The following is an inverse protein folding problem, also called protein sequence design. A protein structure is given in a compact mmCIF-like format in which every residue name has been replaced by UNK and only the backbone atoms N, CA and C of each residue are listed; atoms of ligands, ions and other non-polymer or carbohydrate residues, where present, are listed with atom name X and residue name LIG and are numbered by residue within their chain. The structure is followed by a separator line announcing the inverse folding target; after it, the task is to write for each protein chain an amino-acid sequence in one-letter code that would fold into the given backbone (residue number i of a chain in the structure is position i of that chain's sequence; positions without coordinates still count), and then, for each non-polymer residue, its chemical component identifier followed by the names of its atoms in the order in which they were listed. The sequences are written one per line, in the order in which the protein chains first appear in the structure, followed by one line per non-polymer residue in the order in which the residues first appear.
data_IF_017263718055
#
_entry.id   IF_017263718055
#
_cell.length_a   1.000
_cell.length_b   1.000
_cell.length_c   1.000
_cell.angle_alpha   90.00
_cell.angle_beta   90.00
_cell.angle_gamma   90.00
#
_symmetry.space_group_name_H-M   'P 1'
#
loop_
_entity.id
_entity.type
_entity.pdbx_description
1 polymer ?
#
# COMPACT_ATOMS: atom_id res chain seq x y z
N UNK A 1 -52.42 9.89 1.43
CA UNK A 1 -52.67 10.51 2.26
C UNK A 1 -50.92 9.95 3.02
N UNK A 2 -50.43 10.79 3.21
CA UNK A 2 -49.24 11.25 3.68
C UNK A 2 -49.35 11.19 5.08
N UNK A 3 -48.49 9.83 5.64
CA UNK A 3 -48.06 9.23 6.94
C UNK A 3 -46.87 9.68 7.31
N UNK A 4 -46.37 11.27 7.69
CA UNK A 4 -44.78 11.65 8.45
C UNK A 4 -44.83 11.58 9.78
N UNK A 5 -44.13 10.06 9.96
CA UNK A 5 -43.67 9.80 11.38
C UNK A 5 -42.69 10.86 11.94
N UNK A 6 -43.30 11.57 12.95
CA UNK A 6 -42.24 13.01 13.55
C UNK A 6 -41.18 12.20 14.35
N UNK A 7 -40.01 12.51 14.14
CA UNK A 7 -38.37 12.02 15.12
C UNK A 7 -38.43 12.56 16.36
N UNK A 8 -39.83 12.24 17.01
CA UNK A 8 -40.23 13.37 18.92
C UNK A 8 -40.71 12.47 19.20
N UNK A 9 -40.95 10.79 18.92
CA UNK A 9 -41.65 10.19 19.44
C UNK A 9 -40.54 9.24 20.48
N UNK A 10 -39.53 9.05 20.20
CA UNK A 10 -38.11 7.98 20.28
C UNK A 10 -37.66 8.12 21.76
N UNK A 11 -38.11 8.66 22.34
CA UNK A 11 -37.14 9.76 24.15
C UNK A 11 -37.99 9.46 24.95
N UNK A 12 -39.09 8.29 25.55
CA UNK A 12 -39.94 8.43 26.55
C UNK A 12 -40.05 7.19 27.08
N UNK A 13 -39.15 5.98 26.73
CA UNK A 13 -39.43 4.96 27.78
C UNK A 13 -38.15 4.26 28.33
N UNK A 14 -37.38 4.62 29.56
CA UNK A 14 -36.94 4.06 30.08
C UNK A 14 -36.58 4.52 31.37
N UNK A 15 -37.78 4.06 32.36
CA UNK A 15 -37.73 4.78 33.66
C UNK A 15 -39.04 3.65 34.49
N UNK A 16 -38.17 3.04 35.58
CA UNK A 16 -38.92 2.62 36.38
C UNK A 16 -38.93 1.19 36.74
N UNK A 17 -37.80 0.50 36.84
CA UNK A 17 -38.01 -0.59 38.74
C UNK A 17 -37.08 -0.56 39.39
N UNK A 18 -37.45 -0.11 40.78
CA UNK A 18 -36.49 -0.01 41.90
C UNK A 18 -37.43 -1.02 42.77
N UNK A 19 -36.37 -1.07 43.93
CA UNK A 19 -36.49 -1.59 45.17
C UNK A 19 -37.44 -3.11 45.36
N UNK A 20 -36.58 -3.45 46.41
CA UNK A 20 -36.32 -3.68 47.66
C UNK A 20 -35.31 -4.99 48.03
N UNK A 21 -34.35 -4.90 49.00
CA UNK A 21 -34.26 -6.00 50.52
C UNK A 21 -32.81 -5.42 50.62
N UNK A 22 -32.59 -4.65 51.88
CA UNK A 22 -32.36 -4.69 53.04
C UNK A 22 -31.40 -5.69 53.94
N UNK A 23 -30.17 -5.81 54.12
CA UNK A 23 -29.76 -4.83 55.28
C UNK A 23 -28.77 -6.90 55.65
N UNK A 24 -27.38 -6.34 56.17
CA UNK A 24 -26.86 -6.24 57.17
C UNK A 24 -25.65 -6.44 57.43
N UNK A 25 -24.56 -5.21 57.55
CA UNK A 25 -23.75 -5.19 59.17
C UNK A 25 -22.58 -5.76 58.88
N UNK A 26 -21.17 -4.66 58.82
CA UNK A 26 -20.26 -4.96 59.69
C UNK A 26 -19.25 -4.54 58.82
N UNK A 27 -18.18 -3.29 59.08
CA UNK A 27 -17.03 -3.28 59.22
C UNK A 27 -15.76 -3.44 58.49
N UNK A 28 -15.12 -2.21 58.00
CA UNK A 28 -14.07 -2.04 58.08
C UNK A 28 -13.19 -1.35 57.19
N UNK A 29 -12.74 -0.25 57.31
CA UNK A 29 -12.01 0.91 56.59
C UNK A 29 -11.26 0.89 55.09
N UNK A 30 -11.70 1.64 54.75
CA UNK A 30 -10.89 2.52 53.41
C UNK A 30 -9.35 1.86 53.07
N UNK A 31 -9.65 1.74 51.45
CA UNK A 31 -8.68 2.46 50.51
C UNK A 31 -9.33 2.78 49.24
N UNK A 32 -9.55 3.88 49.31
CA UNK A 32 -9.18 3.95 47.19
C UNK A 32 -8.31 3.47 46.39
N UNK A 33 -8.43 2.65 45.78
CA UNK A 33 -7.59 2.38 45.00
C UNK A 33 -8.39 2.55 43.37
N UNK A 34 -8.34 3.60 42.73
CA UNK A 34 -8.52 3.58 41.27
C UNK A 34 -8.33 2.75 40.68
N UNK A 35 -9.50 1.70 39.94
CA UNK A 35 -9.11 0.57 38.90
C UNK A 35 -8.56 1.75 37.67
N UNK A 36 -7.62 1.67 37.02
CA UNK A 36 -7.31 1.59 35.78
C UNK A 36 -7.37 0.20 35.39
N UNK A 37 -8.41 0.73 34.53
CA UNK A 37 -8.91 -0.30 33.17
C UNK A 37 -7.60 -0.20 32.39
N UNK A 38 -6.56 -1.24 32.81
CA UNK A 38 -5.97 -1.67 31.61
C UNK A 38 -6.90 -2.52 30.87
N UNK A 39 -6.86 -2.05 29.43
CA UNK A 39 -7.12 -2.76 28.03
C UNK A 39 -6.25 -4.46 28.29
N UNK A 40 -6.60 -5.60 28.44
CA UNK A 40 -6.37 -6.75 28.80
C UNK A 40 -6.13 -6.98 27.11
N UNK A 41 -5.16 -7.14 26.87
CA UNK A 41 -5.02 -8.27 25.93
C UNK A 41 -5.69 -9.32 25.63
N UNK A 42 -6.68 -9.43 25.06
CA UNK A 42 -7.37 -10.55 24.68
C UNK A 42 -5.68 -11.89 24.80
N UNK A 43 -6.12 -13.13 25.38
CA UNK A 43 -4.60 -14.28 24.99
C UNK A 43 -5.37 -14.74 24.05
N UNK A 44 -4.60 -14.87 22.84
CA UNK A 44 -4.80 -15.36 21.41
C UNK A 44 -4.84 -16.97 22.69
N UNK A 45 -6.52 -16.80 21.87
CA UNK A 45 -7.30 -18.29 21.61
C UNK A 45 -6.00 -19.18 20.91
N UNK A 46 -5.85 -20.28 21.87
CA UNK A 46 -5.30 -21.59 21.21
C UNK A 46 -5.73 -22.21 19.93
N UNK A 47 -5.16 -21.33 18.86
CA UNK A 47 -5.92 -21.97 17.66
C UNK A 47 -4.97 -23.03 17.02
N UNK A 48 -5.39 -24.15 16.71
CA UNK A 48 -4.55 -24.89 15.95
C UNK A 48 -4.79 -24.81 14.32
N UNK A 49 -3.58 -23.75 14.12
CA UNK A 49 -3.42 -23.50 12.73
C UNK A 49 -2.31 -23.09 12.58
N UNK A 50 -1.64 -23.02 11.50
CA UNK A 50 -1.89 -23.67 10.37
C UNK A 50 -1.43 -25.18 10.73
N UNK A 51 -1.91 -26.03 10.28
CA UNK A 51 -1.91 -27.35 10.17
C UNK A 51 -1.20 -28.06 9.05
N UNK A 52 -1.57 -27.52 7.90
CA UNK A 52 -0.66 -28.07 6.23
C UNK A 52 -0.23 -26.80 6.42
N UNK A 53 0.08 -26.21 5.18
CA UNK A 53 1.02 -25.21 4.11
C UNK A 53 -0.35 -24.43 3.81
N UNK A 54 0.52 -23.31 4.08
CA UNK A 54 -0.65 -22.23 3.87
C UNK A 54 -0.46 -21.61 2.06
N UNK A 55 -1.29 -20.83 1.76
CA UNK A 55 -1.04 -19.87 0.23
C UNK A 55 -1.01 -18.86 0.36
N UNK A 56 0.15 -18.51 -0.38
CA UNK A 56 0.25 -17.16 -0.45
C UNK A 56 0.01 -16.42 -1.78
N UNK A 57 -0.93 -15.87 -2.09
CA UNK A 57 -1.07 -15.22 -3.90
C UNK A 57 -0.41 -13.87 -3.28
N UNK A 58 0.05 -13.70 -4.72
CA UNK A 58 0.60 -12.61 -5.17
C UNK A 58 0.89 -11.80 -6.30
N UNK A 59 0.34 -10.70 -6.60
CA UNK A 59 0.05 -10.43 -7.89
C UNK A 59 0.58 -9.87 -8.75
N UNK A 60 2.30 -10.00 -8.72
CA UNK A 60 3.05 -9.48 -9.52
C UNK A 60 3.80 -10.15 -10.21
N UNK A 61 4.90 -10.03 -10.86
CA UNK A 61 6.03 -10.79 -11.68
C UNK A 61 7.11 -11.20 -10.18
N UNK A 62 7.55 -12.22 -10.44
CA UNK A 62 8.59 -12.97 -9.81
C UNK A 62 9.65 -11.98 -9.89
N UNK A 63 10.49 -11.58 -8.75
CA UNK A 63 11.60 -10.62 -8.44
C UNK A 63 11.55 -8.92 -8.55
N UNK A 64 9.96 -8.80 -8.81
CA UNK A 64 9.62 -7.04 -7.94
C UNK A 64 9.90 -7.02 -6.93
N UNK A 65 9.34 -5.96 -6.42
CA UNK A 65 9.86 -5.80 -4.68
C UNK A 65 8.58 -6.58 -3.84
N UNK A 66 7.25 -6.45 -4.35
CA UNK A 66 6.12 -7.13 -4.09
C UNK A 66 6.88 -8.62 -3.25
N UNK A 67 7.47 -9.42 -4.36
CA UNK A 67 7.77 -10.84 -4.47
C UNK A 67 9.08 -10.60 -3.46
N UNK A 68 9.99 -9.91 -3.73
CA UNK A 68 10.87 -9.74 -2.71
C UNK A 68 10.85 -9.21 -1.07
N UNK A 69 9.80 -8.58 -1.12
CA UNK A 69 9.11 -8.53 0.30
C UNK A 69 8.47 -9.76 0.79
N UNK A 70 7.41 -10.04 0.45
CA UNK A 70 6.89 -11.44 0.06
C UNK A 70 7.15 -12.55 0.78
N UNK A 71 8.11 -13.17 -0.21
CA UNK A 71 9.37 -13.99 -0.27
C UNK A 71 10.18 -13.63 1.50
N UNK A 72 10.76 -12.76 1.27
CA UNK A 72 11.16 -12.30 2.81
C UNK A 72 10.40 -12.63 4.15
N UNK A 73 9.35 -11.98 3.85
CA UNK A 73 8.40 -11.96 5.06
C UNK A 73 7.90 -13.28 5.73
N UNK A 74 7.89 -14.35 4.16
CA UNK A 74 6.98 -15.47 4.73
C UNK A 74 7.58 -16.87 5.12
N UNK A 75 9.26 -16.52 4.58
CA UNK A 75 10.67 -17.24 4.52
C UNK A 75 10.46 -17.32 6.25
N UNK A 76 10.41 -16.15 7.45
CA UNK A 76 10.35 -16.41 8.94
C UNK A 76 9.16 -16.59 9.68
N UNK A 77 7.79 -16.07 8.95
CA UNK A 77 6.70 -16.10 9.23
C UNK A 77 6.30 -18.20 9.14
N UNK A 78 7.10 -18.87 8.23
CA UNK A 78 7.18 -20.19 8.10
C UNK A 78 7.85 -20.85 9.23
N UNK A 79 8.68 -20.64 9.48
CA UNK A 79 9.95 -20.96 10.62
C UNK A 79 8.77 -20.72 11.82
N UNK A 80 8.22 -19.87 12.35
CA UNK A 80 7.80 -19.10 13.52
C UNK A 80 6.41 -20.11 13.76
N UNK A 81 5.61 -20.18 12.29
CA UNK A 81 4.17 -21.51 12.11
C UNK A 81 4.79 -22.19 12.41
N UNK A 82 5.82 -22.91 11.61
CA UNK A 82 5.91 -24.73 12.03
C UNK A 82 5.33 -24.91 10.48
N UNK A 83 4.93 -24.39 9.49
CA UNK A 83 4.24 -24.81 8.52
C UNK A 83 4.62 -23.40 7.43
N UNK A 84 4.78 -24.19 6.05
CA UNK A 84 5.12 -23.42 4.98
C UNK A 84 4.25 -22.44 4.18
N UNK A 85 4.60 -21.35 4.42
CA UNK A 85 4.12 -20.68 3.30
C UNK A 85 4.24 -20.55 1.55
N UNK A 86 3.46 -20.90 0.94
CA UNK A 86 4.02 -20.88 -0.31
C UNK A 86 3.12 -19.76 -1.29
N UNK A 87 4.28 -19.41 -1.62
CA UNK A 87 4.42 -18.02 -2.53
C UNK A 87 4.01 -18.60 -3.93
N UNK A 88 2.56 -17.66 -5.07
CA UNK A 88 2.80 -17.68 -6.21
C UNK A 88 2.20 -16.48 -6.48
N UNK A 89 2.68 -16.07 -7.61
CA UNK A 89 2.93 -15.15 -8.60
C UNK A 89 1.64 -15.66 -9.19
N UNK A 90 0.79 -14.46 -9.30
CA UNK A 90 -0.60 -15.02 -10.11
C UNK A 90 -0.88 -13.37 -10.69
N UNK A 91 -0.14 -13.44 -11.98
CA UNK A 91 -0.08 -11.88 -12.84
C UNK A 91 -1.93 -11.98 -13.63
N UNK A 92 -2.20 -9.93 -13.63
CA UNK A 92 -3.25 -10.02 -14.59
C UNK A 92 -3.59 -8.74 -13.64
N UNK A 93 -4.93 -7.59 -15.00
CA UNK A 93 -5.41 -6.51 -14.06
C UNK A 93 -4.40 -5.66 -12.87
N UNK A 94 -2.94 -5.80 -12.95
CA UNK A 94 -2.80 -5.13 -12.46
C UNK A 94 -3.12 -5.36 -10.86
N UNK A 95 -3.17 -6.48 -10.82
CA UNK A 95 -3.26 -7.56 -9.25
C UNK A 95 -4.91 -7.50 -9.18
N UNK A 96 -5.89 -7.25 -9.98
CA UNK A 96 -6.97 -7.28 -9.53
C UNK A 96 -7.46 -9.25 -10.15
N UNK A 97 -6.60 -9.89 -10.75
CA UNK A 97 -7.02 -11.20 -10.89
C UNK A 97 -6.66 -12.10 -10.25
N UNK A 98 -5.57 -11.92 -8.99
CA UNK A 98 -5.00 -12.56 -7.67
C UNK A 98 -6.19 -11.67 -6.64
N UNK A 99 -6.82 -11.14 -6.48
CA UNK A 99 -7.22 -10.23 -5.85
C UNK A 99 -8.85 -11.12 -5.52
N UNK A 100 -9.23 -11.45 -7.36
CA UNK A 100 -10.33 -11.96 -7.41
C UNK A 100 -10.32 -13.42 -6.54
N UNK A 101 -9.56 -14.08 -7.58
CA UNK A 101 -8.98 -15.43 -7.03
C UNK A 101 -9.00 -15.79 -5.57
N UNK A 102 -7.92 -14.83 -4.47
CA UNK A 102 -7.89 -14.90 -3.09
C UNK A 102 -9.45 -14.28 -2.42
N UNK A 103 -10.39 -14.00 -3.02
CA UNK A 103 -11.26 -13.55 -2.20
C UNK A 103 -12.76 -14.64 -3.02
N UNK A 104 -12.69 -14.93 -3.74
CA UNK A 104 -13.46 -16.85 -3.81
C UNK A 104 -13.21 -17.77 -3.23
N UNK A 105 -12.28 -17.63 -2.65
CA UNK A 105 -11.26 -18.88 -1.51
C UNK A 105 -12.21 -19.06 -0.37
N UNK A 106 -12.17 -20.01 0.43
CA UNK A 106 -13.18 -20.25 1.81
C UNK A 106 -12.25 -19.60 2.74
N UNK A 107 -12.71 -18.50 3.46
CA UNK A 107 -12.06 -18.23 4.56
C UNK A 107 -11.63 -18.94 6.28
N UNK A 108 -10.77 -20.15 5.49
CA UNK A 108 -10.25 -20.96 6.61
C UNK A 108 -8.71 -20.84 7.02
N UNK A 109 -8.77 -19.92 6.21
CA UNK A 109 -6.94 -19.33 6.81
C UNK A 109 -6.05 -19.81 6.25
N UNK A 110 -6.14 -20.58 4.54
CA UNK A 110 -5.14 -21.27 4.34
C UNK A 110 -4.86 -20.61 2.73
N UNK A 111 -5.38 -19.46 2.49
CA UNK A 111 -5.23 -19.14 1.79
C UNK A 111 -4.67 -17.36 1.46
N UNK A 112 -3.99 -16.80 1.43
CA UNK A 112 -4.19 -15.14 1.77
C UNK A 112 -3.51 -14.64 0.17
N UNK A 113 -3.69 -12.99 0.72
CA UNK A 113 -3.25 -12.31 -0.76
C UNK A 113 -2.01 -11.50 -0.29
N UNK A 114 -0.90 -11.31 -0.65
CA UNK A 114 -0.16 -9.97 -0.20
C UNK A 114 0.00 -9.58 -1.65
N UNK A 115 -0.72 -7.78 -1.22
CA UNK A 115 -0.76 -7.17 -1.88
C UNK A 115 0.22 -5.93 -1.23
N UNK A 116 -0.12 -4.29 -2.30
CA UNK A 116 0.15 -3.16 -1.87
C UNK A 116 -0.44 -1.98 -2.35
N UNK A 117 -0.89 -1.28 -1.97
CA UNK A 117 -1.67 0.15 -1.51
C UNK A 117 -1.70 0.52 -3.16
N UNK A 118 -0.34 0.95 -3.36
CA UNK A 118 -0.54 1.55 -4.69
C UNK A 118 -0.75 1.05 -5.65
N UNK A 119 -1.48 0.10 -5.40
CA UNK A 119 -2.52 -0.26 -6.82
C UNK A 119 -3.96 -0.48 -6.45
N UNK A 120 -3.84 -1.03 -5.36
CA UNK A 120 -5.41 -1.38 -4.82
C UNK A 120 -5.90 -0.33 -4.43
N UNK A 121 -5.46 0.62 -3.74
CA UNK A 121 -6.66 1.88 -2.97
C UNK A 121 -6.62 2.71 -4.69
N UNK A 122 -5.66 2.73 -5.10
CA UNK A 122 -5.85 3.46 -6.38
C UNK A 122 -7.09 3.08 -7.45
N UNK A 123 -6.86 1.66 -7.92
CA UNK A 123 -8.05 0.88 -8.42
C UNK A 123 -9.45 0.92 -7.46
N UNK A 124 -9.54 1.22 -6.19
CA UNK A 124 -10.93 1.10 -5.43
C UNK A 124 -11.01 2.61 -5.64
N UNK A 125 -9.91 3.69 -5.44
CA UNK A 125 -10.45 5.47 -5.81
C UNK A 125 -11.15 5.13 -7.00
N UNK A 126 -10.87 4.87 -8.25
CA UNK A 126 -10.81 5.61 -9.92
C UNK A 126 -12.03 4.24 -9.90
N UNK A 127 -12.64 3.17 -9.54
CA UNK A 127 -13.52 2.44 -9.29
C UNK A 127 -13.06 1.57 -10.99
N UNK A 128 -12.02 1.48 -10.73
CA UNK A 128 -11.56 0.17 -11.65
C UNK A 128 -12.07 -1.00 -11.33
N UNK A 129 -11.74 -1.51 -10.24
CA UNK A 129 -12.11 -2.71 -9.53
C UNK A 129 -13.55 -2.55 -9.10
N UNK A 130 -13.85 -3.43 -9.12
CA UNK A 130 -15.61 -4.10 -9.13
C UNK A 130 -15.74 -4.49 -8.01
N UNK A 131 -14.65 -4.50 -6.74
CA UNK A 131 -15.06 -4.90 -5.64
C UNK A 131 -13.98 -4.09 -4.76
N UNK A 132 -14.42 -3.88 -3.59
CA UNK A 132 -13.63 -2.71 -2.29
C UNK A 132 -12.57 -4.02 -1.63
N UNK A 133 -11.32 -4.12 -2.28
CA UNK A 133 -10.25 -3.84 -1.34
C UNK A 133 -10.19 -3.49 -0.21
N UNK A 134 -10.99 -2.27 0.61
CA UNK A 134 -10.84 -2.19 1.68
C UNK A 134 -12.09 -2.98 3.04
N UNK A 135 -13.02 -3.24 1.95
CA UNK A 135 -14.09 -3.85 2.23
C UNK A 135 -14.53 -5.28 2.56
N UNK A 136 -13.89 -6.00 1.01
CA UNK A 136 -14.23 -7.23 0.70
C UNK A 136 -13.17 -8.40 0.98
N UNK A 137 -12.07 -7.93 1.86
CA UNK A 137 -11.12 -8.92 2.53
C UNK A 137 -11.43 -8.86 3.93
N UNK A 138 -10.94 -9.56 4.84
CA UNK A 138 -9.98 -9.58 6.01
C UNK A 138 -8.85 -9.10 6.08
N UNK A 139 -8.39 -7.87 6.62
CA UNK A 139 -7.28 -7.17 6.48
C UNK A 139 -6.44 -7.72 7.83
N UNK A 140 -5.35 -8.38 7.73
CA UNK A 140 -4.29 -8.84 8.42
C UNK A 140 -3.43 -7.79 9.41
N UNK A 141 -2.64 -7.12 8.04
CA UNK A 141 -1.66 -6.36 8.61
C UNK A 141 -0.38 -5.78 7.66
N UNK A 142 -0.20 -4.25 7.94
CA UNK A 142 0.66 -3.94 7.34
C UNK A 142 2.36 -4.58 7.28
N UNK A 143 3.01 -5.10 6.37
CA UNK A 143 4.79 -5.50 7.11
C UNK A 143 5.47 -4.65 6.64
N UNK A 144 5.94 -3.25 5.76
CA UNK A 144 6.45 -2.28 4.94
C UNK A 144 5.83 -1.41 4.41
N UNK A 145 6.57 -0.78 4.06
CA UNK A 145 6.40 0.58 3.00
C UNK A 145 7.62 0.80 2.22
N UNK A 146 7.08 1.42 1.19
CA UNK A 146 7.94 2.08 0.28
C UNK A 146 7.61 3.66 -0.38
N UNK A 147 8.60 3.99 0.05
CA UNK A 147 8.58 5.49 -0.26
C UNK A 147 9.73 6.20 -1.89
N UNK A 148 9.94 5.17 -1.83
CA UNK A 148 11.28 5.35 -2.96
C UNK A 148 11.14 5.56 -4.86
N UNK A 149 9.53 5.51 -4.84
CA UNK A 149 8.80 6.03 -6.25
C UNK A 149 9.49 6.95 -7.13
N UNK A 150 10.37 7.04 -7.93
CA UNK A 150 10.90 7.75 -8.53
C UNK A 150 10.84 8.35 -9.97
N UNK A 151 10.94 9.32 -10.51
CA UNK A 151 10.48 9.92 -12.15
C UNK A 151 12.19 9.70 -12.49
N UNK A 152 12.55 9.14 -13.70
CA UNK A 152 13.57 9.20 -14.29
C UNK A 152 13.09 9.44 -15.87
N UNK A 153 14.38 9.99 -16.93
CA UNK A 153 14.44 9.92 -18.04
C UNK A 153 16.03 9.44 -18.37
N UNK A 154 16.35 9.14 -19.74
CA UNK A 154 17.20 9.18 -20.01
C UNK A 154 18.13 10.24 -20.39
N UNK A 155 19.44 9.99 -20.16
CA UNK A 155 20.69 10.75 -19.65
C UNK A 155 21.06 11.41 -21.15
N UNK A 156 21.22 13.04 -21.15
CA UNK A 156 21.58 13.13 -22.45
C UNK A 156 23.27 13.04 -22.49
N UNK A 157 23.58 12.23 -22.03
CA UNK A 157 25.18 11.76 -21.79
C UNK A 157 25.35 10.22 -21.53
N UNK A 158 24.66 9.56 -21.71
CA UNK A 158 24.37 8.26 -21.24
C UNK A 158 24.71 7.43 -22.43
N UNK A 159 24.84 6.41 -21.90
CA UNK A 159 25.11 5.41 -23.58
C UNK A 159 23.40 5.59 -24.65
N UNK A 160 22.47 5.93 -23.92
CA UNK A 160 20.61 5.92 -24.98
C UNK A 160 20.84 7.58 -25.16
N UNK A 161 21.18 8.50 -25.22
CA UNK A 161 21.29 9.72 -25.25
C UNK A 161 20.66 10.10 -26.94
N UNK A 162 20.73 9.38 -27.77
CA UNK A 162 20.24 9.00 -29.34
C UNK A 162 18.77 9.31 -28.85
N UNK A 163 18.00 9.02 -27.37
CA UNK A 163 16.78 8.74 -27.54
C UNK A 163 16.56 10.17 -26.82
N UNK A 164 17.50 10.83 -26.01
CA UNK A 164 17.61 11.28 -24.95
C UNK A 164 17.06 12.26 -25.10
N UNK A 165 15.88 13.35 -24.11
CA UNK A 165 16.44 15.34 -24.19
C UNK A 165 17.07 15.35 -23.54
N UNK A 166 17.28 16.88 -23.98
CA UNK A 166 18.42 17.22 -22.81
C UNK A 166 18.18 17.99 -21.15
N UNK A 167 17.69 17.04 -20.74
CA UNK A 167 17.03 17.76 -19.55
C UNK A 167 18.35 16.99 -18.78
N UNK A 168 18.25 17.97 -17.64
CA UNK A 168 19.23 17.70 -16.59
C UNK A 168 18.75 17.90 -14.69
N UNK A 169 17.48 18.31 -15.11
CA UNK A 169 16.38 18.36 -13.97
C UNK A 169 14.86 18.31 -14.16
N UNK A 170 14.26 18.53 -13.28
CA UNK A 170 12.68 18.31 -13.41
C UNK A 170 12.50 19.32 -13.71
N UNK A 171 12.36 20.93 -13.46
CA UNK A 171 12.40 21.88 -14.39
C UNK A 171 12.52 22.25 -15.83
N UNK A 172 13.76 21.16 -15.86
CA UNK A 172 14.16 21.35 -17.74
C UNK A 172 12.95 20.57 -18.46
N UNK A 173 11.98 19.81 -17.88
CA UNK A 173 11.42 18.40 -18.43
C UNK A 173 10.12 19.21 -18.45
N UNK A 174 9.79 20.16 -17.35
CA UNK A 174 8.62 20.87 -17.23
C UNK A 174 8.43 21.95 -18.14
N UNK A 175 9.66 22.82 -18.50
CA UNK A 175 9.64 23.53 -19.62
C UNK A 175 9.15 23.22 -20.74
N UNK A 176 9.74 21.82 -21.64
CA UNK A 176 9.62 21.72 -22.34
C UNK A 176 8.16 21.45 -22.21
N UNK A 177 7.42 20.51 -21.82
CA UNK A 177 6.25 20.32 -21.68
C UNK A 177 5.39 20.95 -21.50
N UNK A 178 5.73 22.33 -20.84
CA UNK A 178 4.75 23.76 -21.46
C UNK A 178 5.03 24.21 -22.78
N UNK A 179 6.26 24.36 -22.99
CA UNK A 179 6.47 24.52 -24.73
C UNK A 179 5.94 23.79 -25.68
N UNK A 180 5.62 22.50 -25.48
CA UNK A 180 5.25 21.43 -26.25
C UNK A 180 4.08 20.64 -25.92
N UNK A 181 2.81 20.99 -25.02
CA UNK A 181 2.07 19.99 -24.47
C UNK A 181 1.38 18.82 -25.52
N UNK A 182 1.46 17.76 -24.74
CA UNK A 182 1.20 15.82 -25.39
C UNK A 182 2.64 15.95 -25.95
N UNK A 183 3.56 16.53 -26.50
CA UNK A 183 4.97 15.77 -26.90
C UNK A 183 5.82 15.26 -26.01
N UNK A 184 5.65 15.18 -25.06
CA UNK A 184 6.65 14.13 -24.05
C UNK A 184 5.45 13.14 -23.53
N UNK A 185 6.08 11.68 -24.17
CA UNK A 185 5.84 9.88 -24.08
C UNK A 185 5.87 9.84 -22.58
N UNK A 186 4.88 9.57 -21.56
CA UNK A 186 4.90 8.93 -20.21
C UNK A 186 4.45 7.64 -20.46
N UNK A 187 5.37 6.79 -19.47
CA UNK A 187 4.91 5.52 -19.66
C UNK A 187 3.93 5.01 -17.86
N UNK A 188 2.66 5.06 -18.82
CA UNK A 188 1.63 4.66 -17.54
C UNK A 188 1.07 3.43 -17.34
N UNK A 189 0.28 3.06 -16.59
CA UNK A 189 -0.47 1.76 -16.82
C UNK A 189 -1.87 2.37 -16.19
N UNK A 190 -2.98 2.38 -17.09
CA UNK A 190 -4.13 2.53 -16.77
C UNK A 190 -4.88 2.32 -15.27
N UNK A 191 -5.35 2.74 -14.68
CA UNK A 191 -6.19 2.60 -13.27
C UNK A 191 -4.97 2.08 -12.62
N UNK A 192 -3.70 2.56 -12.63
CA UNK A 192 -2.70 2.59 -11.40
C UNK A 192 -2.27 3.68 -10.92
N UNK A 193 -0.89 3.49 -9.83
CA UNK A 193 -0.35 4.62 -9.35
C UNK A 193 0.41 5.70 -10.38
N UNK A 194 0.65 4.64 -11.27
CA UNK A 194 1.96 5.65 -12.24
C UNK A 194 0.87 6.86 -13.27
N UNK A 195 -0.54 6.35 -13.44
CA UNK A 195 -1.83 7.07 -13.84
C UNK A 195 -1.55 7.95 -13.22
N UNK A 196 -1.99 7.70 -11.56
CA UNK A 196 -2.53 8.86 -10.85
C UNK A 196 -1.34 10.38 -10.79
N UNK A 197 -0.29 9.04 -10.54
CA UNK A 197 0.92 10.94 -10.42
C UNK A 197 1.40 11.12 -11.52
N UNK A 198 0.90 10.90 -12.83
CA UNK A 198 0.55 11.79 -14.13
C UNK A 198 0.03 12.92 -14.16
N UNK A 199 -1.04 12.31 -13.64
CA UNK A 199 -2.24 13.51 -13.75
C UNK A 199 -2.13 14.38 -12.48
N UNK A 200 -1.28 14.41 -11.41
CA UNK A 200 -0.94 15.10 -10.15
C UNK A 200 -0.10 15.85 -10.79
N UNK A 201 0.76 15.23 -11.58
CA UNK A 201 1.96 16.54 -12.03
C UNK A 201 1.33 17.67 -13.48
N UNK A 202 0.77 16.59 -14.09
CA UNK A 202 0.09 17.59 -15.10
C UNK A 202 -0.90 18.78 -14.74
N UNK A 203 -1.66 18.56 -13.51
CA UNK A 203 -2.56 19.21 -12.69
C UNK A 203 -1.43 20.60 -12.12
N UNK A 204 -1.03 19.83 -11.40
CA UNK A 204 0.04 20.69 -10.37
C UNK A 204 1.22 22.10 -11.49
N UNK A 205 1.60 21.13 -12.82
CA UNK A 205 2.56 21.92 -13.39
C UNK A 205 1.80 22.88 -14.17
N UNK A 206 0.81 22.37 -14.56
CA UNK A 206 0.23 23.13 -16.18
C UNK A 206 0.70 22.26 -17.44
N UNK A 207 0.95 20.58 -17.21
CA UNK A 207 1.70 20.20 -18.27
C UNK A 207 0.53 19.19 -18.81
N UNK A 208 0.54 18.66 -19.99
CA UNK A 208 -0.04 17.62 -21.12
C UNK A 208 1.03 16.42 -21.33
N UNK A 209 0.71 15.15 -20.79
CA UNK A 209 1.54 13.90 -21.42
C UNK A 209 0.95 13.16 -22.34
N UNK A 210 1.74 12.74 -23.07
CA UNK A 210 1.48 11.43 -23.76
C UNK A 210 1.60 10.76 -23.08
N UNK A 211 0.72 9.64 -22.64
CA UNK A 211 0.53 8.67 -21.77
C UNK A 211 0.46 7.32 -22.54
N UNK A 212 1.30 6.54 -22.71
CA UNK A 212 1.70 5.04 -23.19
C UNK A 212 1.94 4.45 -22.51
N UNK A 213 0.59 3.06 -22.87
CA UNK A 213 0.89 1.60 -21.50
C UNK A 213 1.63 1.05 -22.43
N UNK A 214 2.82 0.61 -21.64
CA UNK A 214 3.69 -0.04 -22.31
C UNK A 214 4.19 -1.33 -20.74
N UNK A 215 3.23 -1.68 -20.58
CA UNK A 215 2.80 -3.27 -19.86
C UNK A 215 3.34 -2.25 -18.30
N UNK A 216 2.96 -3.54 -17.37
CA UNK A 216 2.88 -2.94 -16.33
C UNK A 216 4.27 -3.54 -15.58
N UNK A 217 5.14 -4.15 -16.09
CA UNK A 217 6.52 -4.54 -15.03
C UNK A 217 7.65 -3.32 -15.07
N UNK A 218 8.55 -3.48 -14.20
CA UNK A 218 9.20 -2.35 -14.25
C UNK A 218 10.36 -2.42 -15.61
N UNK A 219 10.59 -4.04 -15.59
CA UNK A 219 11.05 -4.24 -16.71
C UNK A 219 11.00 -4.07 -18.09
N UNK A 220 9.65 -3.97 -18.40
CA UNK A 220 9.10 -3.43 -19.65
C UNK A 220 9.15 -2.09 -19.97
N UNK A 221 8.61 -1.73 -18.98
CA UNK A 221 8.61 0.11 -19.06
C UNK A 221 10.01 0.84 -18.94
N UNK A 222 11.26 -0.11 -18.62
CA UNK A 222 12.80 0.00 -18.52
C UNK A 222 13.00 0.24 -19.96
N UNK A 223 12.84 -1.17 -20.50
CA UNK A 223 12.91 -1.96 -22.54
C UNK A 223 12.07 -0.45 -23.19
N UNK A 224 11.31 -0.42 -22.91
CA UNK A 224 10.49 0.48 -23.46
C UNK A 224 11.00 2.05 -23.44
N UNK A 225 11.43 3.03 -22.69
CA UNK A 225 12.42 3.77 -22.27
C UNK A 225 14.19 3.89 -23.15
N UNK A 226 14.66 3.01 -22.75
CA UNK A 226 15.93 2.43 -23.60
C UNK A 226 15.71 2.42 -25.33
N UNK A 227 14.54 1.94 -25.53
CA UNK A 227 14.25 2.03 -27.03
C UNK A 227 13.73 3.07 -27.70
N UNK A 228 13.54 4.29 -26.58
CA UNK A 228 12.79 5.33 -27.30
C UNK A 228 11.50 5.30 -27.66
N UNK A 229 10.72 4.59 -26.92
CA UNK A 229 9.44 4.13 -27.17
C UNK A 229 8.51 5.55 -26.17
N UNK A 230 9.21 5.79 -25.08
CA UNK A 230 8.96 6.94 -23.89
C UNK A 230 9.99 7.43 -23.13
N UNK A 231 9.32 8.56 -22.92
CA UNK A 231 10.71 9.53 -22.54
C UNK A 231 10.62 9.74 -20.76
N UNK A 232 9.51 9.83 -20.30
CA UNK A 232 9.70 9.69 -18.69
C UNK A 232 9.41 8.16 -18.34
N UNK A 233 9.70 7.51 -17.28
CA UNK A 233 9.13 6.33 -16.65
C UNK A 233 9.24 6.84 -14.89
N UNK A 234 8.33 6.75 -14.03
CA UNK A 234 8.26 5.97 -12.96
C UNK A 234 8.27 4.56 -12.46
N UNK A 235 9.27 4.57 -11.62
CA UNK A 235 9.77 3.38 -10.67
C UNK A 235 10.28 3.17 -9.57
N UNK A 236 10.05 2.28 -9.21
CA UNK A 236 11.17 2.41 -7.50
C UNK A 236 12.53 2.19 -7.87
N UNK A 237 12.98 3.60 -6.67
CA UNK A 237 14.55 3.37 -7.05
C UNK A 237 15.29 2.54 -7.11
N UNK A 238 15.05 1.32 -6.75
CA UNK A 238 15.57 -0.46 -6.45
C UNK A 238 15.50 -0.44 -8.27
N UNK A 239 15.00 -0.22 -8.87
CA UNK A 239 15.03 -1.07 -10.53
C UNK A 239 15.50 0.38 -11.37
N UNK A 240 16.16 1.53 -10.57
CA UNK A 240 16.72 2.41 -11.80
C UNK A 240 18.16 2.62 -10.95
N UNK A 241 18.27 2.63 -9.68
CA UNK A 241 19.42 2.85 -8.79
C UNK A 241 20.97 2.69 -10.02
N UNK A 242 20.83 1.08 -10.70
CA UNK A 242 21.97 1.37 -11.08
C UNK A 242 22.40 1.76 -12.35
N UNK A 243 21.24 1.97 -13.11
CA UNK A 243 21.30 3.03 -14.45
C UNK A 243 21.77 4.43 -14.22
N UNK A 244 21.07 5.16 -13.12
CA UNK A 244 21.67 6.39 -12.29
C UNK A 244 23.12 6.26 -12.06
N UNK A 245 23.32 5.73 -11.31
CA UNK A 245 25.08 5.30 -11.07
C UNK A 245 26.04 5.26 -12.04
N UNK A 246 25.43 4.60 -13.31
CA UNK A 246 26.67 4.29 -14.48
C UNK A 246 25.81 5.59 -15.39
N UNK A 247 25.43 6.34 -14.67
CA UNK A 247 24.91 7.84 -15.51
C UNK A 247 24.16 7.56 -16.72
N UNK A 248 23.18 6.36 -16.92
CA UNK A 248 22.43 6.49 -18.41
C UNK A 248 21.22 6.68 -18.22
N UNK A 249 20.73 7.29 -16.88
CA UNK A 249 19.41 7.48 -16.43
C UNK A 249 19.57 8.74 -15.72
N UNK A 250 19.29 9.99 -15.57
CA UNK A 250 18.48 11.48 -14.68
C UNK A 250 17.56 10.69 -14.10
N UNK A 251 17.53 10.75 -12.60
CA UNK A 251 17.23 10.96 -11.67
C UNK A 251 16.17 12.66 -11.59
N UNK A 252 14.67 12.46 -12.28
CA UNK A 252 14.19 14.12 -12.19
C UNK A 252 13.44 14.04 -10.49
N UNK A 253 13.21 13.32 -9.91
CA UNK A 253 12.59 13.50 -8.38
C UNK A 253 12.09 12.31 -7.53
N UNK A 254 12.22 11.84 -6.16
CA UNK A 254 11.77 11.29 -5.41
C UNK A 254 10.42 11.36 -5.14
N UNK A 255 9.26 10.57 -5.21
CA UNK A 255 7.74 10.89 -5.10
C UNK A 255 7.43 10.63 -3.51
N UNK A 256 7.86 11.74 -2.64
CA UNK A 256 7.84 11.37 -1.14
C UNK A 256 8.13 12.36 -0.52
N UNK A 257 6.96 12.97 0.47
CA UNK A 257 6.46 13.95 1.26
C UNK A 257 8.52 14.21 1.67
N UNK A 258 8.93 13.42 2.11
CA UNK A 258 10.18 13.83 2.91
C UNK A 258 11.33 13.21 2.43
N UNK A 259 12.81 13.67 2.25
CA UNK A 259 13.90 12.68 1.96
C UNK A 259 14.11 11.43 2.19
N UNK A 260 14.37 10.21 1.63
CA UNK A 260 14.49 8.54 1.59
C UNK A 260 15.86 8.35 2.02
N UNK A 261 16.19 7.61 2.88
CA UNK A 261 17.63 7.32 3.42
C UNK A 261 18.52 6.35 2.31
N UNK A 262 19.78 7.21 2.03
CA UNK A 262 20.52 6.15 0.84
C UNK A 262 19.96 7.21 -0.14
N UNK A 263 18.84 7.63 -0.57
CA UNK A 263 18.99 8.57 -1.99
C UNK A 263 19.35 9.61 -2.12
N UNK A 264 19.72 10.39 -2.57
CA UNK A 264 20.43 12.18 -2.61
C UNK A 264 19.86 12.27 -3.82
N UNK A 265 18.40 12.63 -3.56
CA UNK A 265 18.15 12.87 -5.51
C UNK A 265 16.50 14.62 -4.36
N UNK A 266 15.81 15.04 -5.01
CA UNK A 266 14.90 16.11 -4.32
C UNK A 266 13.79 15.48 -4.29
N UNK A 267 13.16 15.48 -2.85
CA UNK A 267 11.95 15.12 -3.80
C UNK A 267 10.49 15.55 -4.91
N UNK A 268 9.36 15.59 -5.05
CA UNK A 268 9.05 16.17 -5.73
C UNK A 268 8.31 17.63 -4.76
N UNK A 269 7.82 17.00 -3.67
CA UNK A 269 7.70 17.90 -2.26
C UNK A 269 8.81 19.41 -2.70
N UNK A 270 9.99 18.80 -2.29
CA UNK A 270 10.75 20.10 -2.50
C UNK A 270 10.69 20.85 -3.16
N UNK A 271 10.27 20.04 -4.55
CA UNK A 271 10.34 21.17 -5.84
C UNK A 271 9.10 21.36 -5.99
N UNK A 272 7.72 21.88 -5.25
CA UNK A 272 6.96 22.70 -5.04
C UNK A 272 6.02 21.65 -5.86
N UNK A 273 5.64 20.32 -5.93
CA UNK A 273 4.96 19.50 -6.39
C UNK A 273 4.68 18.17 -5.06
N UNK A 274 3.77 18.86 -4.50
CA UNK A 274 3.41 18.32 -2.96
C UNK A 274 2.17 17.43 -3.20
N UNK A 275 1.80 17.12 -4.41
CA UNK A 275 0.45 16.20 -4.42
C UNK A 275 1.17 15.21 -5.90
N UNK A 276 2.45 15.15 -5.99
CA UNK A 276 3.29 14.07 -6.66
C UNK A 276 3.81 13.09 -5.75
N UNK A 277 3.16 12.27 -4.70
CA UNK A 277 3.29 11.80 -3.66
C UNK A 277 3.10 9.66 -4.17
N UNK A 278 3.92 9.33 -3.66
CA UNK A 278 3.29 7.77 -3.61
C UNK A 278 4.43 6.77 -2.66
N UNK A 279 3.18 6.04 -1.26
CA UNK A 279 3.99 5.59 -0.90
C UNK A 279 3.02 4.47 -1.24
N UNK A 280 3.83 3.37 -1.08
CA UNK A 280 3.05 1.72 -1.31
C UNK A 280 3.56 0.91 0.02
N UNK A 281 2.50 0.72 0.37
CA UNK A 281 2.02 0.19 2.22
C UNK A 281 1.89 -1.89 1.51
N UNK A 282 2.30 -2.51 2.08
CA UNK A 282 2.53 -3.77 1.82
C UNK A 282 1.97 -4.21 2.83
N UNK A 283 0.53 -5.27 2.50
CA UNK A 283 -0.19 -5.85 3.26
C UNK A 283 -0.45 -7.07 2.73
N UNK A 284 -0.71 -8.26 4.16
CA UNK A 284 -1.50 -9.04 4.05
C UNK A 284 -2.92 -8.81 3.99
N UNK A 285 -3.36 -9.91 3.66
CA UNK A 285 -5.48 -9.97 3.76
C UNK A 285 -5.57 -11.26 3.24
N UNK A 286 -6.75 -11.43 4.10
CA UNK A 286 -7.55 -12.74 3.79
C UNK A 286 -8.79 -12.52 3.28
N UNK A 287 -9.59 -13.96 2.26
CA UNK A 287 -11.16 -13.15 2.34
C UNK A 287 -11.10 -13.20 3.26
N UNK A 288 -12.97 -12.96 2.94
CA UNK A 288 -14.06 -12.27 3.81
C UNK A 288 -13.94 -13.36 5.14
N UNK A 289 -14.07 -13.03 6.29
CA UNK A 289 -15.29 -13.63 7.20
C UNK A 289 -14.07 -14.67 7.96
N UNK A 290 -12.58 -14.66 7.76
CA UNK A 290 -11.45 -15.63 8.52
C UNK A 290 -12.09 -15.63 9.63
N UNK A 291 -11.50 -16.97 10.40
CA UNK A 291 -12.04 -16.44 12.48
C UNK A 291 -10.94 -15.13 12.52
N UNK A 292 -11.67 -14.67 13.65
CA UNK A 292 -10.30 -13.71 14.29
C UNK A 292 -9.07 -14.33 15.24
N UNK A 293 -9.47 -15.23 15.59
CA UNK A 293 -8.38 -16.32 15.91
C UNK A 293 -6.86 -16.44 15.05
N UNK A 294 -7.36 -16.67 13.89
CA UNK A 294 -6.54 -17.15 13.11
C UNK A 294 -5.98 -15.53 12.31
N UNK A 295 -6.88 -14.69 12.22
CA UNK A 295 -6.35 -13.53 11.76
C UNK A 295 -5.09 -13.23 12.88
N UNK A 296 -5.52 -12.84 13.97
CA UNK A 296 -4.75 -12.30 15.71
C UNK A 296 -3.07 -13.24 15.75
N UNK A 297 -3.47 -14.86 15.04
CA UNK A 297 -2.25 -15.42 14.97
C UNK A 297 -1.26 -15.15 13.59
N UNK A 298 -1.57 -15.20 12.62
CA UNK A 298 -0.63 -14.20 11.57
C UNK A 298 -0.49 -13.26 11.93
N UNK A 299 -1.37 -12.32 12.30
CA UNK A 299 -0.73 -10.92 12.40
C UNK A 299 0.24 -10.75 13.34
N UNK A 300 0.53 -11.74 14.89
CA UNK A 300 1.20 -11.93 15.75
C UNK A 300 2.78 -12.26 15.10
N UNK A 301 2.64 -13.37 14.75
CA UNK A 301 3.87 -13.95 13.97
C UNK A 301 4.53 -13.57 12.90
N UNK A 302 3.30 -12.20 11.71
CA UNK A 302 4.34 -11.26 10.93
C UNK A 302 4.76 -9.78 12.32
N UNK A 303 4.30 -9.38 12.74
CA UNK A 303 4.66 -8.28 13.96
C UNK A 303 5.87 -8.71 14.45
N UNK A 304 5.91 -9.77 15.02
CA UNK A 304 7.24 -10.24 15.37
C UNK A 304 8.68 -10.14 14.21
N UNK A 305 7.90 -10.05 12.91
CA UNK A 305 9.10 -10.66 11.35
C UNK A 305 9.72 -8.84 11.33
N UNK A 306 8.25 -8.27 11.39
CA UNK A 306 8.66 -6.72 10.80
C UNK A 306 9.25 -6.14 11.62
N UNK A 307 9.23 -6.58 13.30
CA UNK A 307 9.94 -5.85 14.17
C UNK A 307 11.40 -6.91 14.46
N UNK A 308 11.51 -7.07 13.60
CA UNK A 308 13.07 -8.08 13.45
C UNK A 308 14.50 -7.42 12.80
N UNK A 309 15.41 -6.94 12.99
CA UNK A 309 16.59 -6.44 12.73
C UNK A 309 16.90 -7.08 11.19
N UNK A 310 16.32 -8.28 10.69
CA UNK A 310 17.05 -8.81 9.93
C UNK A 310 16.04 -8.36 8.55
N UNK A 311 15.03 -8.32 9.08
CA UNK A 311 13.81 -8.12 7.85
C UNK A 311 14.53 -6.72 7.64
N UNK A 312 14.32 -5.10 8.56
CA UNK A 312 14.56 -4.31 8.15
C UNK A 312 15.98 -4.28 7.59
N UNK A 313 16.96 -4.93 7.49
CA UNK A 313 18.34 -4.88 6.95
C UNK A 313 18.22 -5.61 5.62
N UNK A 314 17.08 -6.62 5.67
CA UNK A 314 16.66 -7.19 3.72
C UNK A 314 15.25 -6.21 3.55
N UNK A 315 15.09 -4.51 4.02
CA UNK A 315 14.22 -4.15 2.91
C UNK A 315 14.98 -3.08 2.95
N UNK A 316 16.12 -2.37 3.51
CA UNK A 316 16.98 -1.34 3.33
C UNK A 316 17.94 -2.00 2.46
N UNK A 317 18.30 -2.87 1.84
CA UNK A 317 18.86 -3.35 0.65
C UNK A 317 18.18 -2.84 -0.69
N UNK A 318 16.49 -2.77 -0.33
CA UNK A 318 15.92 -2.18 -2.11
C UNK A 318 15.07 -0.93 -1.22
N UNK A 319 15.77 -0.12 -0.08
CA UNK A 319 15.48 1.32 0.35
C UNK A 319 13.82 1.46 0.35
N UNK A 320 13.47 0.35 1.25
CA UNK A 320 12.15 0.17 1.68
C UNK A 320 12.39 -0.19 2.76
N UNK A 321 11.57 0.19 3.94
CA UNK A 321 11.57 0.16 5.49
C UNK A 321 10.30 -0.70 6.46
N UNK A 322 10.47 -1.09 7.22
CA UNK A 322 9.71 -1.73 8.15
C UNK A 322 8.35 -0.70 8.43
N UNK A 323 6.94 -1.37 8.32
CA UNK A 323 5.82 -0.48 8.58
C UNK A 323 5.11 -1.71 9.58
N UNK A 324 4.65 -1.47 10.53
CA UNK A 324 3.36 -2.36 11.15
C UNK A 324 2.27 -1.60 10.98
N UNK A 325 1.39 -2.41 10.46
CA UNK A 325 -0.08 -1.66 11.46
C UNK A 325 -0.89 -2.86 11.17
N UNK A 326 -1.60 -2.82 12.38
CA UNK A 326 -2.40 -3.78 12.49
C UNK A 326 -4.08 -3.86 11.56
N UNK A 327 -4.74 -4.74 11.72
CA UNK A 327 -6.46 -4.68 11.18
C UNK A 327 -7.31 -3.25 11.76
N UNK A 328 -7.16 -3.33 12.46
CA UNK A 328 -7.71 -2.02 13.22
C UNK A 328 -7.30 -0.49 12.51
N UNK A 329 -5.99 -0.68 12.58
CA UNK A 329 -5.39 0.69 11.55
C UNK A 329 -5.65 0.58 10.31
N UNK A 330 -5.31 -0.48 9.91
CA UNK A 330 -5.74 -0.56 8.07
C UNK A 330 -7.08 -0.15 7.75
N UNK A 331 -8.31 -0.55 8.68
CA UNK A 331 -9.55 -0.84 8.79
C UNK A 331 -10.54 1.08 8.30
N UNK A 332 -9.40 2.03 8.80
CA UNK A 332 -9.13 3.15 9.23
C UNK A 332 -8.80 4.15 8.13
N UNK A 333 -7.43 3.76 7.99
CA UNK A 333 -6.52 4.49 7.42
C UNK A 333 -7.20 3.85 5.96
N UNK A 334 -6.75 2.97 5.50
CA UNK A 334 -7.28 2.90 3.63
C UNK A 334 -8.58 3.26 3.39
N UNK A 335 -9.36 3.55 4.24
CA UNK A 335 -11.10 3.74 3.35
C UNK A 335 -10.81 5.43 3.27
N UNK A 336 -9.99 6.15 4.28
CA UNK A 336 -9.72 7.20 5.19
C UNK A 336 -8.62 7.77 3.17
N UNK A 337 -7.56 6.93 3.01
CA UNK A 337 -6.81 6.91 1.68
C UNK A 337 -7.36 6.90 0.36
N UNK A 338 -8.73 5.95 0.16
CA UNK A 338 -9.40 5.87 -0.48
C UNK A 338 -10.14 7.30 -1.00
N UNK A 339 -10.48 8.51 -0.29
CA UNK A 339 -11.19 9.04 -0.22
C UNK A 339 -10.42 10.43 -0.55
N UNK A 340 -9.42 10.41 -0.41
CA UNK A 340 -8.13 11.53 -0.50
C UNK A 340 -7.77 11.30 -1.62
N UNK A 341 -7.64 10.03 -2.47
CA UNK A 341 -7.64 9.68 -3.77
C UNK A 341 -8.33 10.14 -4.66
N UNK A 342 -9.64 9.84 -4.69
CA UNK A 342 -10.96 10.60 -4.99
C UNK A 342 -10.51 11.52 -5.29
N UNK A 343 -10.85 12.45 -3.98
CA UNK A 343 -10.65 14.19 -3.92
C UNK A 343 -9.51 14.58 -4.75
N UNK A 344 -8.42 13.65 -5.23
CA UNK A 344 -7.51 14.20 -5.79
C UNK A 344 -7.46 13.96 -7.29
N UNK A 345 -8.57 12.72 -7.88
CA UNK A 345 -9.03 12.81 -9.33
C UNK A 345 -10.21 13.28 -9.30
N UNK A 346 -10.63 14.15 -8.09
CA UNK A 346 -11.56 15.43 -9.15
C UNK A 346 -11.35 16.31 -9.41
N UNK A 347 -10.61 16.95 -8.41
CA UNK A 347 -10.09 18.36 -9.14
C UNK A 347 -9.28 18.30 -9.99
#
# INVERSE_FOLDING_TARGET
MENKISRRNFLAAAGAMAAAGVLTACGGSSSSTAASTAGGAAAAADVKWPTTSVSVILPYKAGGDTDTYCRALFQDVSTKLGQTFVVTNEEGGSGMVAAMDVMNKKPDGYTCLFNHTGASLVQEATGTAEFSFTNDFTNVCTVAQDRTYTMVALSPTGQYKKFAHNWNSLEDMIQEAKANPGAIRYSTVFGSTTQYIGQQLEKQAGVEFDNIDVGTSAGDRMAAMMGGQVDLVALNYMNVADYIEAGDLICLGVMSTERVEGIDFPTFTEQGYDKVVSTKKYEVKFPKGVDQAIVDKLAAACKEVVESESFAQTLKKFYAEPLWRDAETMNVEDPAEVEDLRAGLAD
#
